data_IF_332121977201
#
_entry.id   IF_332121977201
#
_cell.length_a   1.000
_cell.length_b   1.000
_cell.length_c   1.000
_cell.angle_alpha   90.00
_cell.angle_beta   90.00
_cell.angle_gamma   90.00
#
_symmetry.space_group_name_H-M   'P 1'
#
loop_
_entity.id
_entity.type
_entity.pdbx_description
1 polymer ?
#
# COMPACT_ATOMS: atom_id res chain seq x y z
N UNK A 1 39.46 12.28 20.87
CA UNK A 1 38.21 11.64 20.75
C UNK A 1 37.23 12.55 20.17
N UNK A 2 37.33 11.43 18.69
CA UNK A 2 36.67 12.55 17.55
C UNK A 2 35.02 12.31 17.81
N UNK A 3 33.93 13.50 17.82
CA UNK A 3 32.81 13.17 17.73
C UNK A 3 31.85 13.27 17.04
N UNK A 4 32.54 11.73 16.95
CA UNK A 4 31.10 10.85 16.39
C UNK A 4 29.70 11.39 15.90
N UNK A 5 30.07 12.67 15.21
CA UNK A 5 28.76 13.23 14.70
C UNK A 5 27.14 12.61 14.64
N UNK A 6 26.59 12.58 15.56
CA UNK A 6 25.34 11.95 14.92
C UNK A 6 24.52 12.44 14.18
N UNK A 7 23.79 10.96 13.04
CA UNK A 7 23.13 11.56 12.27
C UNK A 7 21.82 12.12 12.49
N UNK A 8 21.75 13.35 12.03
CA UNK A 8 20.51 13.97 12.06
C UNK A 8 19.24 13.65 10.82
N UNK A 9 18.33 13.72 10.73
CA UNK A 9 16.87 13.60 9.81
C UNK A 9 17.61 13.70 8.43
N UNK A 10 18.15 14.95 7.93
CA UNK A 10 19.08 15.29 6.75
C UNK A 10 19.79 14.22 6.42
N UNK A 11 21.03 14.15 7.36
CA UNK A 11 22.39 13.22 7.15
C UNK A 11 21.45 11.55 6.66
N UNK A 12 20.44 11.09 7.62
CA UNK A 12 20.02 10.14 7.71
C UNK A 12 19.12 9.83 5.98
N UNK A 13 18.40 10.95 6.04
CA UNK A 13 17.63 10.49 4.18
C UNK A 13 18.50 11.09 3.29
N UNK A 14 19.96 11.63 3.20
CA UNK A 14 21.17 11.67 2.08
C UNK A 14 21.99 10.08 2.38
N UNK A 15 22.15 9.75 3.22
CA UNK A 15 22.65 8.86 3.23
C UNK A 15 21.39 6.77 3.09
N UNK A 16 20.26 7.16 3.15
CA UNK A 16 19.46 6.54 2.78
C UNK A 16 19.57 6.33 1.14
N UNK A 17 19.64 7.28 0.13
CA UNK A 17 20.11 7.09 -1.08
C UNK A 17 21.49 7.21 -1.23
N UNK A 18 22.49 7.13 -0.80
CA UNK A 18 23.85 6.90 -0.68
C UNK A 18 23.91 5.58 -0.97
N UNK A 19 23.04 4.90 0.20
CA UNK A 19 23.42 3.46 0.52
C UNK A 19 23.00 2.44 -0.65
N UNK A 20 22.17 3.18 -1.88
CA UNK A 20 22.20 2.20 -3.17
C UNK A 20 23.21 1.84 -3.48
N UNK A 21 24.29 2.88 -3.91
CA UNK A 21 25.98 2.63 -3.94
C UNK A 21 26.79 1.96 -3.08
N UNK A 22 26.37 2.53 -1.91
CA UNK A 22 27.64 2.38 -1.01
C UNK A 22 26.44 2.12 0.78
N UNK A 23 26.08 0.41 0.52
CA UNK A 23 25.30 -0.05 1.25
C UNK A 23 25.62 0.03 3.11
N UNK A 24 27.27 0.17 3.24
CA UNK A 24 27.83 0.66 4.52
C UNK A 24 26.61 2.28 5.25
N UNK A 25 26.26 3.43 4.00
CA UNK A 25 25.60 4.09 4.43
C UNK A 25 24.50 3.57 5.15
N UNK A 26 23.93 2.49 4.90
CA UNK A 26 22.69 2.19 5.85
C UNK A 26 22.99 1.66 7.16
N UNK A 27 24.49 1.13 7.84
CA UNK A 27 24.58 0.76 8.58
C UNK A 27 24.97 1.49 9.51
N UNK A 28 25.38 2.93 8.90
CA UNK A 28 25.76 4.04 9.57
C UNK A 28 24.53 4.46 9.83
N UNK A 29 23.69 5.15 9.26
CA UNK A 29 22.54 5.15 9.88
C UNK A 29 22.16 4.48 10.99
N UNK A 30 21.29 3.37 10.93
CA UNK A 30 21.13 2.10 12.44
C UNK A 30 22.04 2.85 13.14
N UNK A 31 23.96 2.78 13.20
CA UNK A 31 24.62 3.27 14.65
C UNK A 31 24.48 4.21 15.09
N UNK A 32 24.60 5.44 14.09
CA UNK A 32 24.51 6.69 14.46
C UNK A 32 23.32 7.66 14.25
N UNK A 33 22.21 6.95 13.72
CA UNK A 33 20.94 7.84 13.67
C UNK A 33 19.88 7.43 14.92
N UNK A 34 18.74 8.47 15.30
CA UNK A 34 17.81 8.70 16.62
C UNK A 34 16.67 7.59 15.78
N UNK A 35 15.99 6.94 16.50
CA UNK A 35 15.06 5.71 16.25
C UNK A 35 13.91 7.07 15.91
N UNK A 36 13.64 7.82 16.13
CA UNK A 36 12.34 8.91 16.01
C UNK A 36 12.77 9.46 14.36
N UNK A 37 14.07 10.08 14.55
CA UNK A 37 14.73 9.92 12.73
C UNK A 37 14.07 9.11 11.51
N UNK A 38 14.17 7.45 12.01
CA UNK A 38 14.03 6.47 11.14
C UNK A 38 12.22 6.34 11.18
N UNK A 39 11.47 6.55 12.39
CA UNK A 39 10.13 6.73 12.21
C UNK A 39 9.58 7.71 11.44
N UNK A 40 10.02 9.22 11.15
CA UNK A 40 9.45 10.22 10.51
C UNK A 40 9.81 10.01 9.56
N UNK A 41 10.95 9.17 9.15
CA UNK A 41 10.96 9.26 7.49
C UNK A 41 10.21 7.78 6.88
N UNK A 42 9.99 7.14 7.83
CA UNK A 42 9.38 5.85 7.50
C UNK A 42 7.89 6.44 6.98
N UNK A 43 7.21 7.13 7.96
CA UNK A 43 6.36 8.21 8.13
C UNK A 43 6.57 8.67 6.16
N UNK A 44 6.87 9.65 6.18
CA UNK A 44 7.27 10.34 4.90
C UNK A 44 7.32 9.36 3.80
N UNK A 45 8.06 8.84 3.97
CA UNK A 45 8.82 7.62 2.68
C UNK A 45 7.01 6.70 2.47
N UNK A 46 6.13 6.36 3.24
CA UNK A 46 4.77 5.57 3.27
C UNK A 46 4.25 6.35 2.33
N UNK A 47 3.84 8.04 2.87
CA UNK A 47 2.89 8.54 2.25
C UNK A 47 3.97 9.17 0.68
N UNK A 48 4.92 8.95 0.63
CA UNK A 48 4.96 9.24 -1.10
C UNK A 48 4.85 7.98 -1.72
N UNK A 49 5.32 6.87 -1.15
CA UNK A 49 5.11 6.01 -2.04
C UNK A 49 3.68 5.93 -2.20
N UNK A 50 2.56 5.82 -1.08
CA UNK A 50 1.49 5.89 -1.78
C UNK A 50 0.75 6.82 -2.67
N UNK A 51 1.37 7.94 -2.25
CA UNK A 51 1.02 9.04 -3.25
C UNK A 51 0.80 8.70 -4.57
N UNK A 52 2.38 8.46 -5.01
CA UNK A 52 2.61 8.16 -6.31
C UNK A 52 1.80 6.55 -6.78
N UNK A 53 2.06 5.70 -5.75
CA UNK A 53 1.50 4.47 -6.52
C UNK A 53 -0.03 3.98 -6.10
N UNK A 54 -0.43 4.53 -5.29
CA UNK A 54 -1.90 5.10 -5.50
C UNK A 54 -2.62 6.10 -5.89
N UNK A 55 -2.83 7.16 -4.93
CA UNK A 55 -3.18 8.02 -5.08
C UNK A 55 -3.59 9.04 -6.67
N UNK A 56 -2.12 9.33 -7.64
CA UNK A 56 -1.77 9.72 -8.46
C UNK A 56 -2.92 8.45 -9.76
N UNK A 57 -2.56 7.46 -9.99
CA UNK A 57 -3.55 6.38 -10.83
C UNK A 57 -4.85 6.04 -10.78
N UNK A 58 -5.15 6.64 -9.12
CA UNK A 58 -6.68 6.71 -8.96
C UNK A 58 -7.18 7.76 -9.57
N UNK A 59 -6.44 9.01 -9.44
CA UNK A 59 -7.30 10.23 -9.61
C UNK A 59 -7.30 10.03 -10.62
N UNK A 60 -6.26 9.79 -11.52
CA UNK A 60 -6.22 9.52 -13.43
C UNK A 60 -7.36 9.20 -13.82
N UNK A 61 -7.57 7.60 -12.63
CA UNK A 61 -8.58 6.62 -13.49
C UNK A 61 -10.32 7.13 -12.93
N UNK A 62 -10.50 7.53 -11.86
CA UNK A 62 -11.89 7.68 -10.73
C UNK A 62 -11.46 9.27 -10.34
N UNK A 63 -10.59 10.20 -10.58
CA UNK A 63 -11.32 11.30 -9.64
C UNK A 63 -11.43 12.71 -10.61
N UNK A 64 -11.50 13.11 -10.19
CA UNK A 64 -12.12 14.50 -10.09
C UNK A 64 -13.33 14.38 -11.37
N UNK A 65 -14.53 13.58 -10.58
CA UNK A 65 -15.71 13.48 -11.86
C UNK A 65 -15.59 12.75 -13.19
N UNK A 66 -14.38 12.19 -13.31
CA UNK A 66 -13.98 11.09 -14.37
C UNK A 66 -14.91 9.74 -14.68
N UNK A 67 -15.11 9.38 -13.31
CA UNK A 67 -15.76 8.05 -13.49
C UNK A 67 -16.91 8.63 -13.76
N UNK A 68 -17.98 9.69 -13.10
CA UNK A 68 -19.09 10.11 -13.29
C UNK A 68 -19.33 10.90 -14.90
N UNK A 69 -18.28 11.20 -15.13
CA UNK A 69 -17.95 11.57 -16.91
C UNK A 69 -18.01 10.29 -17.56
N UNK A 70 -17.30 9.44 -16.88
CA UNK A 70 -17.92 8.00 -18.35
C UNK A 70 -18.95 7.71 -18.23
N UNK A 71 -19.82 7.54 -17.01
CA UNK A 71 -21.19 6.91 -16.52
C UNK A 71 -21.63 7.95 -17.95
N UNK A 72 -22.11 8.86 -17.90
CA UNK A 72 -22.11 9.93 -18.21
C UNK A 72 -22.25 9.44 -19.79
N UNK A 73 -21.22 9.43 -20.49
CA UNK A 73 -21.23 9.41 -22.00
C UNK A 73 -21.26 8.61 -22.63
N UNK A 74 -21.13 7.16 -21.76
CA UNK A 74 -20.72 5.99 -22.30
C UNK A 74 -22.39 5.07 -21.87
N UNK A 75 -23.22 5.49 -21.04
CA UNK A 75 -24.54 4.84 -20.42
C UNK A 75 -25.60 5.60 -20.85
N UNK A 76 -26.78 4.59 -21.36
CA UNK A 76 -28.09 5.49 -21.57
C UNK A 76 -28.58 5.77 -19.94
N UNK A 77 -29.69 6.31 -20.48
CA UNK A 77 -30.25 6.37 -19.26
C UNK A 77 -30.95 5.46 -18.49
N UNK A 78 -30.64 5.26 -17.02
CA UNK A 78 -31.27 4.34 -16.16
C UNK A 78 -32.13 4.70 -15.30
N UNK A 79 -32.89 4.09 -14.44
CA UNK A 79 -33.08 4.10 -13.17
C UNK A 79 -33.19 2.93 -12.59
N UNK A 80 -33.48 2.98 -11.10
CA UNK A 80 -33.59 2.20 -9.93
C UNK A 80 -34.78 2.72 -9.41
N UNK A 81 -36.20 1.95 -8.96
CA UNK A 81 -37.20 2.17 -8.13
C UNK A 81 -37.81 0.22 -7.30
N UNK A 82 -38.67 0.91 -6.85
CA UNK A 82 -39.41 -0.59 -6.03
C UNK A 82 -39.82 -1.58 -7.06
N UNK A 83 -40.13 -1.39 -7.91
CA UNK A 83 -40.57 -2.14 -9.03
C UNK A 83 -39.20 -3.12 -10.21
N UNK A 84 -38.06 -2.37 -9.63
CA UNK A 84 -36.87 -3.25 -10.60
C UNK A 84 -36.09 -1.69 -10.77
N UNK A 85 -35.14 -2.26 -11.62
CA UNK A 85 -34.08 -1.60 -12.49
C UNK A 85 -34.08 -1.49 -13.84
N UNK A 86 -34.49 -0.24 -14.48
CA UNK A 86 -34.72 -0.08 -16.26
C UNK A 86 -33.24 0.81 -16.48
N UNK A 87 -33.38 0.25 -17.75
CA UNK A 87 -32.03 1.15 -18.58
C UNK A 87 -32.37 0.63 -20.58
N UNK A 88 -32.21 1.89 -20.98
CA UNK A 88 -32.80 2.37 -22.55
C UNK A 88 -31.84 1.37 -23.23
N UNK A 89 -32.39 0.36 -23.59
CA UNK A 89 -31.27 -0.67 -24.27
C UNK A 89 -30.18 -1.93 -23.84
N UNK A 90 -29.45 -2.37 -24.19
CA UNK A 90 -28.24 -3.00 -23.76
C UNK A 90 -26.89 -2.44 -23.80
N UNK A 91 -25.85 -2.72 -22.72
CA UNK A 91 -24.89 -2.39 -22.66
C UNK A 91 -23.99 -3.38 -22.25
N UNK A 92 -22.88 -3.48 -22.93
CA UNK A 92 -22.12 -4.87 -22.65
C UNK A 92 -20.33 -3.99 -22.88
N UNK A 93 -19.59 -4.45 -21.74
CA UNK A 93 -18.24 -3.54 -21.25
C UNK A 93 -17.20 -4.60 -21.14
N UNK A 94 -16.28 -4.49 -21.55
CA UNK A 94 -15.14 -5.53 -20.63
C UNK A 94 -13.63 -4.62 -21.25
N UNK A 95 -13.23 -4.82 -19.73
CA UNK A 95 -11.88 -4.25 -19.48
C UNK A 95 -10.79 -5.45 -19.16
N UNK A 96 -10.00 -6.25 -20.16
CA UNK A 96 -9.24 -6.65 -20.39
C UNK A 96 -8.17 -7.12 -19.59
N UNK A 97 -7.57 -5.32 -19.08
CA UNK A 97 -6.52 -5.12 -18.10
C UNK A 97 -6.83 -5.71 -16.12
N UNK A 98 -8.07 -5.32 -16.36
CA UNK A 98 -9.06 -5.72 -15.22
C UNK A 98 -9.29 -7.12 -14.94
N UNK A 99 -9.29 -7.64 -16.43
CA UNK A 99 -10.29 -8.95 -16.68
C UNK A 99 -11.44 -8.79 -16.14
N UNK A 100 -12.52 -7.94 -16.33
CA UNK A 100 -13.61 -7.69 -15.80
C UNK A 100 -14.80 -7.34 -17.15
N UNK A 101 -16.09 -7.57 -17.01
CA UNK A 101 -17.24 -7.82 -18.09
C UNK A 101 -18.29 -7.09 -16.92
N UNK A 102 -18.72 -5.99 -17.51
CA UNK A 102 -20.36 -5.79 -17.47
C UNK A 102 -21.42 -5.88 -18.43
N UNK A 103 -22.60 -6.82 -18.48
CA UNK A 103 -23.55 -6.56 -19.18
C UNK A 103 -25.42 -5.91 -17.96
N UNK A 104 -25.59 -5.15 -19.18
CA UNK A 104 -27.23 -4.67 -18.55
C UNK A 104 -27.81 -5.33 -19.98
N UNK A 105 -28.65 -5.61 -19.62
CA UNK A 105 -30.25 -6.54 -20.31
C UNK A 105 -31.55 -6.64 -19.46
N UNK A 106 -31.73 -5.50 -19.85
CA UNK A 106 -33.43 -5.34 -18.25
C UNK A 106 -34.73 -5.46 -19.12
N UNK A 107 -34.51 -6.32 -20.23
CA UNK A 107 -35.42 -7.19 -21.60
C UNK A 107 -36.23 -8.71 -20.53
N UNK A 108 -34.89 -8.75 -19.84
CA UNK A 108 -34.84 -10.47 -18.86
C UNK A 108 -34.80 -9.97 -17.44
N UNK A 109 -36.06 -10.24 -16.96
CA UNK A 109 -36.63 -10.01 -15.81
C UNK A 109 -35.43 -10.87 -14.48
N UNK A 110 -34.46 -11.80 -15.22
CA UNK A 110 -33.79 -12.61 -13.79
C UNK A 110 -32.25 -12.73 -14.54
N UNK A 111 -31.41 -12.96 -14.06
CA UNK A 111 -29.85 -13.46 -14.17
C UNK A 111 -29.84 -14.61 -14.61
N UNK A 112 -29.27 -15.42 -15.65
CA UNK A 112 -28.52 -16.01 -16.00
C UNK A 112 -27.25 -16.57 -15.31
N UNK A 113 -26.99 -18.03 -14.05
CA UNK A 113 -25.94 -18.12 -13.92
C UNK A 113 -24.91 -18.53 -14.68
N UNK A 114 -25.41 -19.26 -15.64
CA UNK A 114 -24.87 -20.12 -16.55
C UNK A 114 -24.01 -19.00 -17.76
N UNK A 115 -24.81 -17.84 -17.90
CA UNK A 115 -24.29 -16.75 -19.14
C UNK A 115 -22.74 -16.22 -17.93
N UNK A 116 -23.15 -16.01 -16.66
CA UNK A 116 -22.27 -15.06 -16.41
C UNK A 116 -21.20 -16.32 -15.92
N UNK A 117 -20.86 -17.21 -16.34
CA UNK A 117 -19.65 -19.12 -16.32
C UNK A 117 -19.27 -18.78 -17.12
N UNK A 118 -20.01 -18.75 -18.71
CA UNK A 118 -20.05 -18.72 -19.59
C UNK A 118 -18.64 -17.51 -20.19
N UNK A 119 -19.47 -15.89 -19.97
CA UNK A 119 -18.33 -14.66 -19.83
C UNK A 119 -16.77 -15.14 -19.28
N UNK A 120 -16.90 -15.79 -18.12
CA UNK A 120 -16.08 -15.79 -17.22
C UNK A 120 -14.70 -16.69 -18.10
N UNK A 121 -15.42 -18.27 -18.15
CA UNK A 121 -14.52 -19.12 -19.03
C UNK A 121 -14.00 -18.86 -20.28
N UNK A 122 -14.91 -18.40 -21.57
CA UNK A 122 -14.72 -18.26 -22.50
C UNK A 122 -13.63 -16.64 -23.01
N UNK A 123 -14.24 -15.81 -22.29
CA UNK A 123 -13.59 -14.48 -22.00
C UNK A 123 -12.70 -14.18 -21.23
N UNK A 124 -12.36 -14.99 -20.32
CA UNK A 124 -10.95 -15.01 -19.25
C UNK A 124 -11.41 -13.94 -18.18
N UNK A 125 -12.63 -13.66 -18.31
CA UNK A 125 -13.04 -12.91 -17.05
C UNK A 125 -13.05 -13.12 -15.43
N UNK A 126 -12.27 -12.41 -14.80
CA UNK A 126 -12.18 -12.56 -13.11
C UNK A 126 -13.80 -12.26 -12.57
N UNK A 127 -14.30 -10.95 -13.41
CA UNK A 127 -14.76 -10.88 -12.29
C UNK A 127 -16.13 -10.35 -13.71
N UNK A 128 -17.51 -11.00 -13.30
CA UNK A 128 -18.53 -10.72 -14.27
C UNK A 128 -19.73 -10.02 -14.04
N UNK A 129 -20.00 -8.59 -13.80
CA UNK A 129 -21.56 -8.41 -13.48
C UNK A 129 -22.66 -8.76 -14.68
N UNK A 130 -23.59 -8.77 -14.74
CA UNK A 130 -24.67 -9.39 -15.34
C UNK A 130 -26.05 -8.55 -14.52
N UNK A 131 -26.85 -7.24 -15.71
CA UNK A 131 -27.47 -6.70 -14.33
C UNK A 131 -28.92 -7.07 -15.11
N UNK A 132 -30.24 -7.20 -14.79
CA UNK A 132 -31.55 -7.79 -15.56
C UNK A 132 -32.27 -6.66 -14.78
N UNK A 133 -33.51 -7.10 -15.11
CA UNK A 133 -34.35 -5.73 -14.57
C UNK A 133 -34.90 -5.79 -13.03
N UNK A 134 -35.01 -7.25 -12.29
CA UNK A 134 -34.82 -7.59 -10.84
C UNK A 134 -34.05 -8.00 -10.16
N UNK A 135 -32.55 -8.16 -10.91
CA UNK A 135 -31.79 -9.01 -9.98
C UNK A 135 -30.22 -8.19 -10.35
N UNK A 136 -29.33 -8.46 -9.68
CA UNK A 136 -27.98 -8.38 -10.10
C UNK A 136 -26.77 -9.45 -9.69
N UNK A 137 -26.50 -9.76 -10.73
CA UNK A 137 -25.62 -11.07 -10.53
C UNK A 137 -23.76 -10.65 -10.70
N UNK A 138 -23.34 -10.78 -9.33
CA UNK A 138 -21.70 -10.39 -9.63
C UNK A 138 -21.01 -12.08 -9.10
N UNK A 139 -20.55 -12.59 -10.23
CA UNK A 139 -19.49 -13.37 -10.43
C UNK A 139 -17.76 -13.17 -10.17
N UNK A 140 -17.09 -13.74 -9.33
CA UNK A 140 -16.10 -13.37 -9.09
C UNK A 140 -15.23 -14.61 -8.73
N UNK A 141 -14.36 -15.19 -9.37
CA UNK A 141 -13.00 -16.14 -8.85
C UNK A 141 -14.16 -17.73 -8.75
N UNK A 142 -15.27 -18.12 -9.30
CA UNK A 142 -15.36 -18.62 -9.45
C UNK A 142 -17.22 -18.71 -7.89
N UNK A 143 -17.41 -17.66 -7.23
CA UNK A 143 -18.39 -17.17 -6.51
C UNK A 143 -19.40 -16.69 -7.15
N UNK A 144 -20.39 -16.78 -6.81
CA UNK A 144 -21.77 -15.87 -7.78
C UNK A 144 -22.49 -15.52 -6.50
N UNK A 145 -22.87 -14.30 -6.79
CA UNK A 145 -23.70 -13.84 -5.59
C UNK A 145 -24.79 -13.13 -6.57
N UNK A 146 -25.86 -12.94 -6.18
CA UNK A 146 -27.37 -12.76 -6.55
C UNK A 146 -27.71 -11.67 -5.71
N UNK A 147 -28.03 -10.40 -5.89
CA UNK A 147 -28.68 -9.37 -5.36
C UNK A 147 -30.01 -9.11 -6.01
N UNK A 148 -31.03 -8.80 -5.32
CA UNK A 148 -32.27 -8.45 -5.82
C UNK A 148 -32.25 -6.52 -6.16
N UNK A 149 -32.68 -5.99 -6.93
CA UNK A 149 -33.00 -4.28 -7.32
C UNK A 149 -33.76 -3.62 -6.39
N UNK A 150 -34.77 -4.84 -5.88
CA UNK A 150 -35.29 -3.88 -5.03
C UNK A 150 -34.79 -3.66 -3.73
N UNK A 151 -34.20 -4.67 -3.14
CA UNK A 151 -33.52 -4.62 -1.88
C UNK A 151 -32.35 -3.40 -2.16
N UNK A 152 -31.73 -3.14 -3.23
CA UNK A 152 -30.43 -2.05 -3.10
C UNK A 152 -31.52 -0.68 -3.06
N UNK A 153 -32.32 -0.72 -3.91
CA UNK A 153 -33.49 0.30 -3.85
C UNK A 153 -33.92 0.85 -2.66
N UNK A 154 -34.59 -0.36 -1.73
CA UNK A 154 -34.53 -0.05 -0.03
C UNK A 154 -33.91 0.45 0.24
N UNK A 155 -32.52 -0.23 0.40
CA UNK A 155 -31.54 0.09 1.21
C UNK A 155 -31.08 1.72 1.01
N UNK A 156 -31.23 2.00 -0.37
CA UNK A 156 -31.08 3.29 -0.78
C UNK A 156 -32.01 4.31 -0.22
N UNK A 157 -33.31 4.37 -0.81
CA UNK A 157 -34.81 4.81 -0.07
C UNK A 157 -34.60 5.43 1.08
N UNK A 158 -33.97 4.42 2.22
CA UNK A 158 -34.13 4.53 4.16
C UNK A 158 -32.85 5.37 3.79
N UNK A 159 -31.95 4.91 3.56
CA UNK A 159 -30.35 6.21 3.58
C UNK A 159 -30.50 7.54 3.16
N UNK A 160 -31.27 7.51 1.36
CA UNK A 160 -31.45 8.77 0.84
C UNK A 160 -32.27 9.58 1.16
N UNK A 161 -33.50 9.05 1.04
CA UNK A 161 -35.08 9.17 0.58
C UNK A 161 -35.50 9.37 -1.14
N UNK A 162 -34.42 8.39 -1.60
CA UNK A 162 -34.73 8.62 -2.76
C UNK A 162 -36.02 7.93 -3.62
N UNK A 163 -37.11 8.37 -4.14
CA UNK A 163 -38.09 7.74 -5.04
C UNK A 163 -38.03 7.05 -6.35
N UNK A 164 -36.94 7.23 -6.98
CA UNK A 164 -36.34 6.60 -7.95
C UNK A 164 -34.59 6.94 -7.51
N UNK A 165 -33.59 6.46 -8.17
CA UNK A 165 -32.95 6.57 -8.34
C UNK A 165 -31.87 6.62 -9.87
N UNK A 166 -32.06 7.64 -10.07
CA UNK A 166 -31.78 7.59 -11.28
C UNK A 166 -29.88 8.09 -12.26
N UNK A 167 -29.65 8.14 -13.17
CA UNK A 167 -28.28 7.46 -14.02
C UNK A 167 -27.91 9.32 -12.74
N UNK A 168 -28.86 10.37 -12.83
CA UNK A 168 -27.94 11.64 -12.45
C UNK A 168 -27.89 11.84 -10.99
N UNK A 169 -28.82 11.00 -10.29
CA UNK A 169 -28.50 10.69 -8.98
C UNK A 169 -27.35 9.67 -8.55
N UNK A 170 -26.85 8.74 -9.57
CA UNK A 170 -25.47 8.28 -9.21
C UNK A 170 -24.39 8.97 -9.13
N UNK A 171 -24.19 9.61 -10.29
CA UNK A 171 -23.36 10.79 -11.15
C UNK A 171 -23.21 11.85 -9.91
N UNK A 172 -23.84 11.95 -9.24
CA UNK A 172 -24.03 13.36 -8.02
C UNK A 172 -24.21 12.70 -7.11
N UNK A 173 -24.09 11.89 -6.97
CA UNK A 173 -23.74 10.39 -5.27
C UNK A 173 -21.71 10.58 -5.83
N UNK A 174 -21.68 10.01 -6.71
CA UNK A 174 -19.82 9.69 -7.28
C UNK A 174 -19.38 11.18 -7.23
N UNK A 175 -19.62 11.91 -7.55
CA UNK A 175 -18.85 13.25 -7.67
C UNK A 175 -18.75 13.72 -6.08
N UNK A 176 -19.73 13.32 -5.46
CA UNK A 176 -19.94 13.70 -3.60
C UNK A 176 -18.91 12.87 -3.44
N UNK A 177 -18.57 11.87 -3.23
CA UNK A 177 -17.86 10.63 -2.39
C UNK A 177 -16.66 10.66 -3.00
N UNK A 178 -16.56 10.67 -4.55
CA UNK A 178 -15.24 10.60 -5.04
C UNK A 178 -13.81 11.09 -4.16
N UNK A 179 -14.26 12.23 -3.89
CA UNK A 179 -12.51 12.60 -3.63
C UNK A 179 -12.79 12.29 -1.49
N UNK A 180 -13.61 12.30 -1.13
CA UNK A 180 -13.71 11.82 0.16
C UNK A 180 -12.95 10.62 0.65
N UNK A 181 -13.49 9.49 -0.24
CA UNK A 181 -13.22 8.23 -0.40
C UNK A 181 -12.01 8.25 -0.93
N UNK A 182 -11.30 8.54 -1.86
CA UNK A 182 -9.93 8.63 -1.98
C UNK A 182 -9.10 8.84 -0.94
N UNK A 183 -9.54 9.96 -0.54
CA UNK A 183 -8.66 10.61 0.33
C UNK A 183 -8.59 9.80 1.57
N UNK A 184 -9.60 9.29 2.22
CA UNK A 184 -9.56 8.27 3.04
C UNK A 184 -9.01 7.00 3.06
N UNK A 185 -9.04 6.18 1.90
CA UNK A 185 -8.58 5.12 1.29
C UNK A 185 -6.57 5.53 1.27
N UNK A 186 -6.58 6.83 0.87
CA UNK A 186 -4.88 7.09 0.88
C UNK A 186 -4.32 7.12 2.00
N UNK A 187 -5.25 7.89 2.98
CA UNK A 187 -4.56 7.77 4.36
C UNK A 187 -4.83 6.18 4.81
N UNK A 188 -5.62 5.32 5.05
CA UNK A 188 -5.30 4.01 5.23
C UNK A 188 -4.14 2.89 5.04
N UNK A 189 -4.01 3.37 3.44
CA UNK A 189 -2.96 2.88 2.73
C UNK A 189 -1.57 3.14 3.01
N UNK A 190 -1.47 4.36 3.63
CA UNK A 190 -0.55 5.45 4.72
C UNK A 190 -0.46 3.95 6.05
N UNK A 191 -0.87 4.38 6.62
CA UNK A 191 -1.20 3.48 7.93
C UNK A 191 -0.72 2.19 7.94
N UNK A 192 -1.27 1.44 7.07
CA UNK A 192 -1.53 -0.02 6.70
C UNK A 192 0.08 -0.10 6.31
N UNK A 193 0.77 0.81 5.39
CA UNK A 193 2.39 0.56 4.55
C UNK A 193 2.72 1.05 5.85
N UNK A 194 2.67 1.86 6.56
CA UNK A 194 4.11 2.25 7.95
C UNK A 194 4.18 1.10 8.48
N UNK A 195 2.91 0.45 9.30
CA UNK A 195 3.13 -0.69 10.04
C UNK A 195 3.47 -1.73 9.48
N UNK A 196 3.24 -2.24 7.95
CA UNK A 196 3.80 -3.23 7.13
C UNK A 196 5.17 -3.28 7.08
N UNK A 197 6.06 -1.79 6.82
CA UNK A 197 7.25 -1.66 6.45
C UNK A 197 8.45 -1.81 7.92
N UNK A 198 7.32 -1.68 9.17
CA UNK A 198 8.14 -2.04 10.29
C UNK A 198 8.25 -3.75 10.26
N UNK A 199 7.29 -4.15 10.34
CA UNK A 199 6.95 -5.22 10.28
C UNK A 199 7.93 -5.79 9.57
N UNK A 200 8.18 -5.74 7.93
CA UNK A 200 8.95 -6.36 7.09
C UNK A 200 10.57 -6.40 7.46
N UNK A 201 10.86 -5.09 7.95
CA UNK A 201 12.05 -4.40 8.35
C UNK A 201 13.01 -5.59 9.55
N UNK A 202 11.47 -5.86 10.31
CA UNK A 202 11.87 -6.76 11.45
C UNK A 202 12.86 -8.54 10.76
N UNK A 203 12.04 -8.90 9.76
CA UNK A 203 12.76 -10.33 8.96
C UNK A 203 13.78 -9.39 8.61
N UNK A 204 13.89 -8.73 7.73
CA UNK A 204 15.47 -8.04 7.28
C UNK A 204 16.53 -7.93 8.53
N UNK A 205 15.79 -7.62 9.62
CA UNK A 205 16.78 -7.70 10.73
C UNK A 205 17.34 -8.86 11.03
N UNK A 206 16.55 -10.40 11.41
CA UNK A 206 16.52 -11.26 11.94
C UNK A 206 17.91 -11.67 10.47
N UNK A 207 17.63 -11.76 9.37
CA UNK A 207 18.94 -11.81 8.08
C UNK A 207 19.68 -10.76 8.58
N UNK A 208 20.09 -9.53 8.88
CA UNK A 208 21.25 -8.72 8.87
C UNK A 208 21.75 -9.48 10.26
N UNK A 209 21.47 -9.82 11.51
CA UNK A 209 21.98 -10.66 12.45
C UNK A 209 22.91 -11.94 12.24
N UNK A 210 21.85 -12.87 11.40
CA UNK A 210 22.89 -14.01 10.79
C UNK A 210 23.99 -13.32 10.04
N UNK A 211 24.16 -12.41 9.57
CA UNK A 211 25.35 -12.06 8.86
C UNK A 211 26.42 -11.60 9.69
N UNK A 212 25.69 -10.96 10.81
CA UNK A 212 27.13 -10.44 11.65
C UNK A 212 27.39 -11.71 12.28
N UNK A 213 26.28 -12.62 12.43
CA UNK A 213 27.06 -13.86 13.51
C UNK A 213 27.73 -14.43 12.70
N UNK A 214 27.78 -14.63 11.20
CA UNK A 214 28.87 -15.45 10.60
C UNK A 214 29.99 -14.86 10.66
N UNK A 215 30.05 -13.69 10.10
CA UNK A 215 31.60 -13.06 10.24
C UNK A 215 31.65 -12.36 11.71
N UNK A 216 31.12 -13.07 12.73
CA UNK A 216 31.63 -12.78 14.39
C UNK A 216 31.97 -11.52 14.33
N UNK A 217 30.70 -10.58 13.68
CA UNK A 217 30.62 -9.54 14.69
C UNK A 217 29.40 -9.00 15.22
N UNK A 218 29.77 -8.64 16.34
CA UNK A 218 29.30 -8.44 17.23
C UNK A 218 28.37 -6.72 17.23
N UNK A 219 26.90 -7.01 16.88
CA UNK A 219 25.87 -5.57 16.94
C UNK A 219 24.69 -5.41 17.37
N UNK A 220 24.40 -4.91 17.93
CA UNK A 220 22.81 -4.32 18.50
C UNK A 220 21.82 -4.96 18.04
N UNK A 221 20.76 -5.39 18.20
CA UNK A 221 19.69 -5.28 17.17
C UNK A 221 18.68 -4.05 16.96
N UNK A 222 18.70 -2.76 17.83
CA UNK A 222 18.46 -1.19 17.37
C UNK A 222 19.09 -1.14 15.75
N UNK A 223 21.13 -1.35 16.07
CA UNK A 223 21.33 -0.85 15.19
C UNK A 223 21.01 -1.44 13.52
N UNK A 224 20.74 -2.82 13.85
CA UNK A 224 20.47 -3.69 12.55
C UNK A 224 19.24 -3.33 12.04
N UNK A 225 18.38 -2.91 12.78
CA UNK A 225 16.73 -2.94 12.79
C UNK A 225 16.55 -1.61 12.27
N UNK A 226 17.32 -0.63 12.58
CA UNK A 226 17.30 0.98 11.78
C UNK A 226 18.01 0.67 10.26
N UNK A 227 18.61 0.19 10.18
CA UNK A 227 19.38 -0.56 9.18
C UNK A 227 18.80 -0.86 7.64
N UNK A 228 18.13 -1.60 8.57
CA UNK A 228 16.81 -2.79 7.77
C UNK A 228 16.09 -1.60 7.22
N UNK A 229 15.16 -1.00 8.36
CA UNK A 229 13.97 0.03 8.21
C UNK A 229 14.29 0.92 6.67
N UNK A 230 15.87 1.68 6.70
CA UNK A 230 15.90 2.71 5.45
C UNK A 230 16.37 1.88 4.10
N UNK A 231 16.61 0.59 4.37
CA UNK A 231 16.49 -0.42 3.28
C UNK A 231 15.36 -0.49 2.46
N UNK A 232 14.70 -1.06 3.40
CA UNK A 232 13.12 -1.38 3.16
C UNK A 232 12.19 -0.42 2.55
N UNK A 233 12.77 1.12 3.02
CA UNK A 233 12.31 2.02 2.43
C UNK A 233 12.25 2.47 1.04
N UNK A 234 13.74 2.19 1.19
CA UNK A 234 13.89 3.05 -0.32
C UNK A 234 13.74 1.60 -1.84
N UNK A 235 14.01 0.48 -1.15
CA UNK A 235 13.82 -0.56 -1.99
C UNK A 235 12.28 -0.95 -2.54
N UNK A 236 11.32 -0.87 -1.22
CA UNK A 236 10.22 -0.96 -1.59
C UNK A 236 9.40 0.17 -2.96
N UNK A 237 9.86 1.13 -2.47
CA UNK A 237 9.26 2.78 -2.63
C UNK A 237 9.78 2.39 -4.70
N UNK A 238 11.41 2.15 -4.79
CA UNK A 238 11.57 2.09 -5.99
C UNK A 238 10.88 1.00 -6.77
N UNK A 239 10.92 -0.60 -6.51
CA UNK A 239 10.01 -1.44 -7.31
C UNK A 239 8.46 -1.41 -7.17
N UNK A 240 8.29 -0.80 -6.29
CA UNK A 240 6.51 -0.55 -6.22
C UNK A 240 6.51 0.72 -7.45
N UNK A 241 7.08 1.75 -7.49
CA UNK A 241 6.88 2.91 -8.99
C UNK A 241 7.55 2.09 -9.63
N UNK A 242 8.46 1.10 -9.92
CA UNK A 242 8.73 0.12 -11.26
C UNK A 242 7.41 -0.44 -11.63
N UNK A 243 6.64 -0.95 -10.49
CA UNK A 243 5.33 -2.14 -10.61
C UNK A 243 4.19 -1.36 -11.31
N UNK A 244 3.81 -0.21 -10.52
CA UNK A 244 3.09 0.94 -11.42
C UNK A 244 3.50 1.46 -12.34
N UNK A 245 4.12 1.60 -13.18
CA UNK A 245 4.23 2.89 -14.25
C UNK A 245 5.00 1.70 -15.40
N UNK A 246 6.00 0.98 -15.06
CA UNK A 246 6.22 -0.12 -15.84
C UNK A 246 6.07 -1.50 -16.11
N UNK A 247 5.69 -2.20 -15.04
CA UNK A 247 5.65 -3.28 -15.29
C UNK A 247 4.68 -3.97 -14.37
N UNK A 248 3.30 -3.54 -14.77
CA UNK A 248 2.15 -4.27 -13.53
C UNK A 248 2.51 -5.41 -12.65
N UNK A 249 3.47 -5.90 -11.80
CA UNK A 249 3.75 -6.84 -11.52
C UNK A 249 3.72 -6.49 -9.59
N UNK A 250 3.18 -5.67 -9.17
CA UNK A 250 2.93 -5.10 -7.72
C UNK A 250 3.33 -6.44 -6.91
N UNK A 251 2.74 -7.85 -6.96
CA UNK A 251 3.13 -8.77 -5.67
C UNK A 251 4.46 -9.45 -6.06
N UNK A 252 5.22 -9.23 -7.63
CA UNK A 252 6.29 -10.16 -7.94
C UNK A 252 7.16 -8.56 -6.84
N UNK A 253 6.99 -7.67 -7.68
CA UNK A 253 8.08 -6.63 -7.21
C UNK A 253 8.18 -6.07 -6.06
N UNK A 254 7.15 -6.59 -4.75
CA UNK A 254 7.51 -6.42 -3.56
C UNK A 254 7.84 -7.75 -2.99
N UNK A 255 7.74 -8.74 -3.29
CA UNK A 255 8.82 -9.58 -2.79
C UNK A 255 10.62 -9.51 -3.45
N UNK A 256 10.52 -9.05 -4.37
CA UNK A 256 12.21 -8.91 -5.42
C UNK A 256 12.53 -7.37 -4.59
N UNK A 257 11.72 -6.48 -4.03
CA UNK A 257 12.38 -5.60 -2.77
C UNK A 257 12.50 -5.75 -1.71
N UNK A 258 12.01 -7.18 -0.82
CA UNK A 258 12.28 -7.99 0.17
C UNK A 258 13.69 -8.55 0.05
N UNK A 259 13.79 -9.20 -1.26
CA UNK A 259 15.06 -9.90 -1.25
C UNK A 259 15.90 -9.35 -1.73
N UNK A 260 15.81 -8.46 -2.80
CA UNK A 260 17.12 -6.66 -2.44
C UNK A 260 17.43 -6.52 -0.66
N UNK A 261 16.64 -5.88 -0.04
CA UNK A 261 16.72 -5.63 1.37
C UNK A 261 17.68 -6.63 2.15
N UNK A 262 17.54 -7.81 2.06
CA UNK A 262 17.95 -9.17 2.65
C UNK A 262 19.52 -9.18 1.71
N UNK A 263 19.72 -8.74 0.77
CA UNK A 263 21.48 -8.55 -0.02
C UNK A 263 21.86 -7.70 0.69
N UNK A 264 21.01 -6.24 0.51
CA UNK A 264 21.70 -4.70 0.95
C UNK A 264 22.34 -5.06 2.65
N UNK A 265 21.36 -5.78 3.13
CA UNK A 265 22.05 -6.22 4.85
C UNK A 265 22.86 -6.39 4.66
N UNK A 266 23.16 -7.82 4.19
CA UNK A 266 24.74 -8.27 4.36
C UNK A 266 25.48 -7.80 3.55
N UNK A 267 25.52 -6.72 2.80
CA UNK A 267 26.69 -6.10 2.22
C UNK A 267 27.09 -4.91 3.71
N UNK A 268 25.77 -4.17 3.92
CA UNK A 268 26.07 -3.14 4.59
C UNK A 268 26.72 -3.61 5.90
N UNK A 269 26.53 -4.43 6.68
CA UNK A 269 27.15 -4.90 8.05
C UNK A 269 28.68 -5.64 7.18
N UNK A 270 28.61 -5.90 6.22
CA UNK A 270 30.18 -6.87 6.15
C UNK A 270 30.91 -5.67 5.32
N UNK A 271 30.80 -4.49 4.82
CA UNK A 271 31.29 -3.18 4.33
C UNK A 271 31.35 -2.66 5.37
N UNK A 272 30.66 -2.20 5.99
CA UNK A 272 31.03 -1.47 7.50
C UNK A 272 32.31 -1.58 7.80
N UNK A 273 31.93 -2.56 8.55
CA UNK A 273 33.46 -3.56 9.33
C UNK A 273 34.39 -3.81 8.91
N UNK A 274 34.25 -4.00 7.40
CA UNK A 274 35.82 -4.15 6.27
C UNK A 274 36.41 -2.92 6.60
N UNK A 275 35.45 -1.14 6.26
CA UNK A 275 36.04 -0.38 5.84
C UNK A 275 36.38 0.58 7.79
N UNK A 276 35.88 -0.35 8.92
CA UNK A 276 35.94 0.30 9.92
C UNK A 276 36.74 -0.78 11.35
N UNK A 277 37.63 -1.23 11.11
CA UNK A 277 38.05 -2.69 11.42
C UNK A 277 38.69 -2.54 13.56
N UNK A 278 38.55 -0.85 13.02
CA UNK A 278 39.09 -0.39 15.35
C UNK A 278 37.49 0.15 15.60
N UNK A 279 36.06 0.07 14.88
CA UNK A 279 35.47 0.54 15.29
C UNK A 279 34.78 -0.56 16.59
N UNK A 280 34.96 -0.95 17.42
CA UNK A 280 34.50 -1.74 18.71
C UNK A 280 33.36 -1.66 18.59
N UNK A 281 32.56 -2.73 19.13
CA UNK A 281 31.00 -2.75 19.20
C UNK A 281 30.53 -2.00 20.11
N UNK A 282 31.56 -1.91 21.29
CA UNK A 282 30.94 -1.27 22.50
C UNK A 282 29.88 0.06 22.05
N UNK A 283 29.02 0.21 23.18
CA UNK A 283 28.18 1.45 23.54
C UNK A 283 27.24 1.73 22.26
N UNK A 284 26.00 1.12 22.26
CA UNK A 284 24.99 2.00 21.84
C UNK A 284 24.86 2.65 22.52
N UNK A 285 24.88 4.04 21.83
CA UNK A 285 24.48 5.63 22.33
C UNK A 285 23.44 5.52 23.55
N UNK A 286 22.31 4.92 22.93
CA UNK A 286 20.90 4.57 24.10
C UNK A 286 21.14 4.06 25.11
N UNK A 287 22.36 3.14 25.12
CA UNK A 287 22.40 2.02 26.46
C UNK A 287 23.74 3.14 27.42
N UNK A 288 24.42 3.74 26.50
CA UNK A 288 25.22 5.16 27.49
C UNK A 288 24.66 6.23 27.99
N UNK A 289 23.01 6.88 27.35
CA UNK A 289 22.62 7.22 27.82
C UNK A 289 21.67 6.87 28.96
N UNK A 290 21.29 5.80 29.19
CA UNK A 290 20.03 4.55 30.16
C UNK A 290 21.37 4.56 31.18
N UNK A 291 22.73 4.22 30.87
CA UNK A 291 23.09 4.15 32.48
C UNK A 291 24.10 5.60 32.74
N UNK A 292 24.31 6.54 31.90
CA UNK A 292 24.66 7.83 32.62
C UNK A 292 23.65 7.87 33.19
N UNK A 293 21.85 7.85 33.07
CA UNK A 293 21.25 8.15 33.39
C UNK A 293 21.16 7.32 35.15
N UNK A 294 21.18 6.53 34.83
CA UNK A 294 20.91 5.56 35.97
C UNK A 294 22.65 5.28 36.97
N UNK A 295 23.27 5.56 36.40
CA UNK A 295 24.50 6.60 37.41
C UNK A 295 24.15 7.89 38.33
N UNK A 296 23.58 8.52 37.54
CA UNK A 296 23.30 10.23 38.18
C UNK A 296 22.26 9.80 39.02
N UNK A 297 21.03 8.76 38.53
CA UNK A 297 20.23 8.43 39.66
C UNK A 297 20.81 7.96 41.18
N UNK A 298 21.79 6.74 41.23
CA UNK A 298 22.17 5.90 41.97
C UNK A 298 22.77 7.03 42.83
N UNK A 299 23.63 8.12 42.46
CA UNK A 299 24.58 9.17 43.03
C UNK A 299 23.37 9.86 43.80
N UNK A 300 22.05 10.46 43.36
CA UNK A 300 20.81 11.16 44.22
C UNK A 300 20.61 10.61 45.25
N UNK A 301 20.67 8.95 45.07
CA UNK A 301 19.79 8.32 46.27
C UNK A 301 20.90 7.94 47.55
N UNK A 302 22.43 8.24 47.68
CA UNK A 302 23.22 8.32 48.06
C UNK A 302 23.75 9.62 49.02
N UNK A 303 22.62 10.86 48.90
CA UNK A 303 22.98 11.98 49.44
C UNK A 303 21.74 11.84 50.01
#
# INVERSE_FOLDING_TARGET
MDDKKRVGFLGALKNMFVGVAKPEAYYRNGRFGRMSSAMLITFIMSTLTYLVIFFIPYNQLFGCGRFADRIDRNMEDFSLTGDGFYYDGTFDWSDDENMSYIKIDTSKTKVDEAVARDLAADGGYRTVFIISADEILTYNSGRTQIIRCKDIYESLNETYGFKAVTKQDVINLINKLDTPVLVLAWVLQIIVGFVLTLFWSLLITVAGLIAASMKKIEVSFGTIYKSAIYIRLLWYFLMMVIATYIWPAKRTMGMLALFISVIYIFAAVSQYHKNNPDDDPQEDPAQVEQNDLAQEFSQYEQR
#
